data_IF_316373151363
#
_entry.id   IF_316373151363
#
_cell.length_a   1.000
_cell.length_b   1.000
_cell.length_c   1.000
_cell.angle_alpha   90.00
_cell.angle_beta   90.00
_cell.angle_gamma   90.00
#
_symmetry.space_group_name_H-M   'P 1'
#
loop_
_entity.id
_entity.type
_entity.pdbx_description
1 polymer ?
#
# COMPACT_ATOMS: atom_id res chain seq x y z
N UNK A 1 24.26 18.70 9.86
CA UNK A 1 24.49 17.05 10.23
C UNK A 1 23.36 16.20 10.22
N UNK A 2 24.22 15.33 8.98
CA UNK A 2 23.27 14.42 8.22
C UNK A 2 23.64 12.56 9.08
N UNK A 3 22.50 12.12 10.05
CA UNK A 3 22.61 11.09 10.88
C UNK A 3 22.44 10.21 9.76
N UNK A 4 23.24 9.14 9.54
CA UNK A 4 23.39 7.25 9.54
C UNK A 4 21.99 7.00 10.23
N UNK A 5 21.40 6.72 8.75
CA UNK A 5 19.92 6.47 9.29
C UNK A 5 19.53 5.72 8.19
N UNK A 6 20.13 4.29 8.11
CA UNK A 6 19.64 3.18 7.54
C UNK A 6 18.06 2.95 7.95
N UNK A 7 17.45 2.95 7.01
CA UNK A 7 15.96 2.50 7.84
C UNK A 7 15.65 1.40 6.51
N UNK A 8 16.34 -0.16 6.83
CA UNK A 8 16.37 -1.16 6.25
C UNK A 8 14.83 -1.88 6.81
N UNK A 9 14.29 -2.02 5.56
CA UNK A 9 13.21 -3.54 5.60
C UNK A 9 12.85 -4.38 4.63
N UNK A 10 12.44 -5.30 4.43
CA UNK A 10 12.06 -6.23 3.87
C UNK A 10 10.98 -6.40 3.23
N UNK A 11 10.84 -6.61 2.25
CA UNK A 11 9.44 -6.76 1.54
C UNK A 11 9.03 -7.76 0.10
N UNK A 12 7.59 -8.09 0.50
CA UNK A 12 7.31 -8.80 -1.00
C UNK A 12 5.89 -8.75 -1.52
N UNK A 13 5.53 -8.88 -2.85
CA UNK A 13 4.31 -8.10 -3.53
C UNK A 13 4.39 -9.70 -4.15
N UNK A 14 2.81 -10.45 -3.77
CA UNK A 14 2.78 -11.46 -4.84
C UNK A 14 1.27 -10.71 -5.51
N UNK A 15 1.10 -11.30 -6.42
CA UNK A 15 -0.13 -11.04 -7.61
C UNK A 15 -1.26 -12.16 -6.62
N UNK A 16 -2.47 -11.37 -6.61
CA UNK A 16 -3.56 -11.85 -6.41
C UNK A 16 -4.50 -11.65 -7.27
N UNK A 17 -5.85 -12.30 -7.78
CA UNK A 17 -6.45 -12.94 -8.60
C UNK A 17 -8.04 -13.35 -7.91
N UNK A 18 -8.99 -12.72 -8.18
CA UNK A 18 -10.52 -13.39 -7.94
C UNK A 18 -10.26 -14.75 -8.66
N UNK A 19 -10.70 -16.23 -7.81
CA UNK A 19 -11.14 -17.14 -8.71
C UNK A 19 -11.80 -17.30 -9.81
N UNK A 20 -11.84 -17.52 -10.55
CA UNK A 20 -12.83 -17.81 -11.69
C UNK A 20 -14.12 -18.86 -11.60
N UNK A 21 -13.87 -19.78 -10.04
CA UNK A 21 -15.14 -20.73 -9.75
C UNK A 21 -16.18 -19.92 -8.62
N UNK A 22 -15.69 -18.85 -8.11
CA UNK A 22 -15.85 -17.81 -7.51
C UNK A 22 -17.66 -17.63 -7.95
N UNK A 23 -18.63 -16.71 -7.67
CA UNK A 23 -19.21 -15.98 -8.06
C UNK A 23 -19.03 -14.14 -8.22
N UNK A 24 -18.90 -13.58 -8.95
CA UNK A 24 -18.32 -11.99 -8.61
C UNK A 24 -19.53 -11.20 -7.25
N UNK A 25 -19.24 -10.80 -6.35
CA UNK A 25 -20.22 -9.85 -5.93
C UNK A 25 -19.81 -8.96 -5.64
N UNK A 26 -21.46 -7.78 -5.95
CA UNK A 26 -21.79 -6.38 -6.42
C UNK A 26 -22.97 -5.83 -5.05
N UNK A 27 -22.19 -4.59 -4.61
CA UNK A 27 -23.35 -4.00 -4.22
C UNK A 27 -24.31 -3.68 -4.66
N UNK A 28 -25.54 -3.09 -4.00
CA UNK A 28 -26.07 -2.75 -4.63
C UNK A 28 -26.70 -1.70 -5.76
N UNK A 29 -25.80 -0.98 -5.59
CA UNK A 29 -24.78 0.56 -6.74
C UNK A 29 -23.79 -0.72 -7.60
N UNK A 30 -24.12 -1.92 -8.01
CA UNK A 30 -23.36 -2.47 -8.76
C UNK A 30 -22.00 -2.23 -8.69
N UNK A 31 -21.35 -1.72 -7.84
CA UNK A 31 -19.93 -1.57 -7.42
C UNK A 31 -19.09 -3.22 -7.17
N UNK A 32 -18.43 -3.31 -7.93
CA UNK A 32 -17.71 -4.63 -7.08
C UNK A 32 -17.00 -5.02 -6.24
N UNK A 33 -17.08 -5.97 -5.60
CA UNK A 33 -16.69 -6.42 -3.79
C UNK A 33 -15.44 -8.14 -4.42
N UNK A 34 -14.44 -7.81 -3.60
CA UNK A 34 -13.56 -8.95 -3.58
C UNK A 34 -14.68 -10.10 -2.88
N UNK A 35 -13.90 -11.28 -3.77
CA UNK A 35 -14.36 -12.29 -2.58
C UNK A 35 -14.46 -12.52 -1.34
N UNK A 36 -14.83 -13.56 -0.66
CA UNK A 36 -15.02 -13.49 1.06
C UNK A 36 -14.87 -14.79 1.30
N UNK A 37 -14.92 -15.94 0.16
CA UNK A 37 -14.88 -17.42 0.63
C UNK A 37 -13.71 -17.99 0.37
N UNK A 38 -13.16 -18.56 1.46
CA UNK A 38 -12.30 -19.51 0.88
C UNK A 38 -11.83 -20.11 -0.24
N UNK A 39 -10.74 -19.84 -0.87
CA UNK A 39 -10.24 -20.27 -2.39
C UNK A 39 -10.98 -19.23 -3.26
N UNK A 40 -11.71 -17.98 -3.11
CA UNK A 40 -12.01 -17.73 -3.73
C UNK A 40 -10.98 -16.26 -4.19
N UNK A 41 -9.96 -16.10 -3.67
CA UNK A 41 -8.96 -15.48 -4.01
C UNK A 41 -7.80 -16.37 -4.03
N UNK A 42 -6.74 -16.54 -5.55
CA UNK A 42 -5.35 -16.90 -5.69
C UNK A 42 -4.58 -16.42 -5.76
N UNK A 43 -2.86 -17.02 -5.40
CA UNK A 43 -1.83 -16.35 -5.74
C UNK A 43 -1.89 -16.63 -7.14
N UNK A 44 -1.75 -15.60 -8.38
CA UNK A 44 -1.02 -15.80 -9.70
C UNK A 44 0.26 -15.52 -10.01
N UNK A 45 0.87 -16.85 -10.47
CA UNK A 45 2.42 -16.50 -10.99
C UNK A 45 3.03 -15.14 -11.99
N UNK A 46 3.71 -14.77 -11.41
CA UNK A 46 4.02 -13.61 -12.62
C UNK A 46 5.58 -12.85 -12.16
N UNK A 47 5.65 -12.04 -12.75
CA UNK A 47 7.23 -11.13 -12.51
C UNK A 47 7.72 -10.79 -11.32
N UNK A 48 6.65 -10.47 -10.02
CA UNK A 48 6.88 -10.22 -8.80
C UNK A 48 6.82 -10.92 -7.78
N UNK A 49 5.76 -12.24 -8.21
CA UNK A 49 5.32 -13.38 -7.24
C UNK A 49 6.13 -14.06 -6.69
N UNK A 50 6.16 -13.99 -5.41
CA UNK A 50 7.35 -14.70 -4.56
C UNK A 50 9.01 -13.81 -4.69
N UNK A 51 8.65 -12.20 -5.61
CA UNK A 51 10.03 -11.63 -5.35
C UNK A 51 10.58 -11.27 -4.40
N UNK A 52 11.73 -11.44 -3.39
CA UNK A 52 11.46 -10.69 -2.04
C UNK A 52 12.77 -9.29 -2.75
N UNK A 53 12.21 -8.03 -1.89
CA UNK A 53 13.10 -7.09 -2.09
C UNK A 53 13.36 -6.49 -0.65
N UNK A 54 14.62 -5.99 -0.31
CA UNK A 54 15.38 -5.12 0.42
C UNK A 54 15.41 -3.85 0.38
N UNK A 55 14.73 -2.85 0.68
CA UNK A 55 15.34 -1.94 1.08
C UNK A 55 16.13 -1.49 2.13
N UNK A 56 16.93 -0.89 1.48
CA UNK A 56 18.06 -0.43 2.83
C UNK A 56 18.01 1.16 3.28
N UNK A 57 17.28 1.66 3.39
CA UNK A 57 16.87 3.14 3.70
C UNK A 57 17.10 4.18 2.48
N UNK A 58 17.58 3.78 1.50
CA UNK A 58 18.31 4.69 0.57
C UNK A 58 17.75 4.17 -0.73
N UNK A 59 17.72 2.38 -1.25
CA UNK A 59 17.25 2.31 -3.04
C UNK A 59 16.65 0.88 -2.30
N UNK A 60 15.61 0.36 -3.49
CA UNK A 60 15.43 -1.30 -3.23
C UNK A 60 16.65 -1.66 -3.68
N UNK A 61 16.72 -3.31 -3.57
CA UNK A 61 17.40 -4.16 -4.06
C UNK A 61 16.23 -5.29 -4.23
N UNK A 62 16.73 -6.25 -5.57
CA UNK A 62 16.13 -7.67 -5.44
C UNK A 62 16.84 -8.38 -4.25
N UNK A 63 15.95 -9.07 -3.35
CA UNK A 63 16.91 -9.82 -2.89
C UNK A 63 17.29 -11.19 -2.99
N UNK A 64 18.33 -12.32 -3.66
CA UNK A 64 18.61 -13.54 -4.49
C UNK A 64 18.53 -14.82 -3.58
N UNK A 65 18.67 -14.20 -2.04
CA UNK A 65 18.99 -15.77 -1.11
C UNK A 65 17.80 -16.08 -0.64
N UNK A 66 17.53 -17.17 -0.08
CA UNK A 66 15.71 -17.29 0.41
C UNK A 66 15.29 -16.79 1.26
N UNK A 67 13.90 -16.46 1.90
CA UNK A 67 13.67 -15.64 3.23
C UNK A 67 14.24 -16.75 4.36
N UNK A 68 14.25 -18.05 4.19
CA UNK A 68 14.70 -19.18 4.98
C UNK A 68 15.71 -18.86 5.98
N UNK A 69 17.10 -18.21 4.97
CA UNK A 69 18.13 -17.79 5.27
C UNK A 69 18.40 -16.87 6.13
N UNK A 70 17.11 -15.70 6.09
CA UNK A 70 17.03 -14.62 6.69
C UNK A 70 16.31 -14.92 7.68
N UNK A 71 16.83 -14.41 9.28
CA UNK A 71 16.14 -14.17 10.57
C UNK A 71 15.39 -13.25 10.71
N UNK A 72 13.92 -13.24 9.53
CA UNK A 72 12.77 -12.32 9.48
C UNK A 72 11.70 -12.19 10.38
N UNK A 73 11.47 -11.15 10.89
CA UNK A 73 10.44 -10.74 11.56
C UNK A 73 8.94 -10.17 10.67
N UNK A 74 8.16 -10.73 10.77
CA UNK A 74 6.63 -10.61 10.51
C UNK A 74 6.30 -8.67 10.73
N UNK A 75 6.25 -8.11 9.86
CA UNK A 75 5.60 -6.57 10.77
C UNK A 75 4.28 -6.82 10.20
N UNK A 76 4.00 -6.57 8.76
CA UNK A 76 2.98 -6.78 8.08
C UNK A 76 2.43 -7.17 7.14
N UNK A 77 1.42 -7.17 7.01
CA UNK A 77 0.92 -8.62 5.59
C UNK A 77 -0.48 -7.62 5.47
N UNK A 78 -0.52 -7.51 4.05
CA UNK A 78 -1.89 -6.50 3.81
C UNK A 78 -2.31 -7.32 2.26
N UNK A 79 -3.50 -7.73 1.98
CA UNK A 79 -4.07 -8.14 0.44
C UNK A 79 -4.95 -7.16 0.12
N UNK A 80 -5.02 -6.97 -0.96
CA UNK A 80 -5.68 -5.54 -1.81
C UNK A 80 -6.13 -5.99 -3.05
N UNK A 81 -7.22 -5.08 -3.90
CA UNK A 81 -7.71 -5.18 -4.52
C UNK A 81 -8.20 -3.54 -5.32
N UNK A 82 -7.93 -3.29 -6.55
CA UNK A 82 -8.19 -2.26 -7.09
C UNK A 82 -9.11 -2.36 -8.20
N UNK A 83 -10.38 -1.31 -8.10
CA UNK A 83 -11.44 -1.45 -8.79
C UNK A 83 -12.19 -0.38 -8.99
N UNK A 84 -12.25 0.53 -10.09
CA UNK A 84 -13.35 1.80 -10.35
C UNK A 84 -12.83 2.81 -9.21
N UNK A 85 -11.33 3.29 -9.36
CA UNK A 85 -10.34 4.25 -8.33
C UNK A 85 -10.75 3.62 -7.33
N UNK A 86 -11.14 2.54 -6.43
CA UNK A 86 -11.38 2.21 -4.85
C UNK A 86 -10.21 0.95 -4.83
N UNK A 87 -9.36 1.26 -3.68
CA UNK A 87 -8.63 0.34 -3.12
C UNK A 87 -9.49 -0.80 -1.97
N UNK A 88 -9.67 -2.02 -2.09
CA UNK A 88 -10.35 -2.86 -1.04
C UNK A 88 -8.75 -3.35 -0.07
N UNK A 89 -8.86 -3.76 0.54
CA UNK A 89 -7.88 -4.34 1.52
C UNK A 89 -8.25 -4.80 2.39
N UNK A 90 -7.35 -5.53 3.17
CA UNK A 90 -7.66 -6.48 4.36
C UNK A 90 -6.53 -7.18 4.86
N UNK A 91 -5.85 -7.05 6.11
CA UNK A 91 -4.70 -6.90 6.75
C UNK A 91 -3.98 -8.26 6.95
N UNK A 92 -4.40 -9.49 6.09
CA UNK A 92 -3.94 -11.00 5.79
C UNK A 92 -3.75 -11.15 4.69
N UNK A 93 -3.34 -12.43 4.63
CA UNK A 93 -3.02 -12.83 3.09
C UNK A 93 -4.29 -13.50 2.69
N UNK A 94 -5.13 -12.67 1.62
CA UNK A 94 -6.60 -13.23 1.44
C UNK A 94 -6.78 -14.53 0.77
N UNK A 95 -5.69 -15.45 0.42
CA UNK A 95 -5.57 -16.22 -0.04
C UNK A 95 -5.63 -17.65 0.78
N UNK A 96 -5.70 -17.01 2.24
CA UNK A 96 -5.24 -18.77 2.91
C UNK A 96 -6.55 -18.46 4.30
N UNK A 97 -7.27 -17.83 4.05
CA UNK A 97 -8.68 -17.81 4.79
C UNK A 97 -9.99 -16.88 4.34
N UNK A 98 -11.02 -17.29 5.25
CA UNK A 98 -12.43 -16.33 4.80
C UNK A 98 -12.19 -15.20 5.20
N UNK A 99 -13.00 -14.30 4.29
CA UNK A 99 -13.05 -13.02 4.79
C UNK A 99 -14.47 -12.63 5.43
N UNK A 100 -14.02 -11.86 6.41
CA UNK A 100 -15.80 -11.49 7.16
C UNK A 100 -16.49 -12.37 7.47
N UNK A 101 -16.19 -13.70 7.95
CA UNK A 101 -17.24 -14.87 8.18
C UNK A 101 -16.52 -15.53 9.42
N UNK A 102 -17.27 -15.09 10.56
CA UNK A 102 -17.64 -15.94 11.93
C UNK A 102 -18.40 -17.39 11.15
N UNK A 103 -18.50 -18.37 11.37
CA UNK A 103 -18.65 -19.67 10.79
C UNK A 103 -20.27 -19.71 11.13
N UNK A 104 -20.91 -19.07 11.76
CA UNK A 104 -21.96 -19.37 13.09
C UNK A 104 -22.95 -18.20 13.38
N UNK A 105 -22.55 -17.52 12.56
CA UNK A 105 -23.62 -15.86 12.33
C UNK A 105 -25.12 -16.81 11.90
N UNK A 106 -25.52 -17.36 11.99
CA UNK A 106 -27.41 -17.57 12.38
C UNK A 106 -27.66 -16.58 13.22
N UNK A 107 -27.61 -15.21 12.96
CA UNK A 107 -28.63 -14.03 13.52
C UNK A 107 -28.75 -12.70 12.99
N UNK A 108 -29.88 -12.38 12.53
CA UNK A 108 -30.31 -11.44 11.59
C UNK A 108 -30.09 -10.26 13.22
N UNK A 109 -28.94 -9.72 13.50
CA UNK A 109 -28.67 -8.49 14.44
C UNK A 109 -28.18 -7.70 13.78
N UNK A 110 -29.22 -6.27 12.75
CA UNK A 110 -28.62 -5.17 11.89
C UNK A 110 -27.87 -4.15 12.46
N UNK A 111 -26.63 -4.42 13.00
CA UNK A 111 -25.84 -3.85 13.75
C UNK A 111 -24.83 -3.81 12.93
N UNK A 112 -24.52 -2.90 11.94
CA UNK A 112 -23.57 -2.61 10.54
C UNK A 112 -21.96 -2.72 11.60
N UNK A 113 -21.80 -3.22 12.59
CA UNK A 113 -20.35 -3.52 12.90
C UNK A 113 -19.91 -4.50 12.39
N UNK A 114 -18.96 -3.65 10.84
CA UNK A 114 -18.33 -4.32 10.15
C UNK A 114 -17.29 -4.76 10.71
N UNK A 115 -17.18 -6.49 10.44
CA UNK A 115 -16.39 -7.72 10.48
C UNK A 115 -14.41 -7.10 10.67
N UNK A 116 -14.29 -7.17 12.11
CA UNK A 116 -13.22 -6.51 11.94
C UNK A 116 -12.15 -7.06 10.34
N UNK A 117 -12.32 -8.47 10.35
CA UNK A 117 -11.87 -9.05 8.79
C UNK A 117 -12.38 -8.75 7.73
N UNK A 118 -13.22 -8.07 7.77
CA UNK A 118 -13.76 -7.75 6.53
C UNK A 118 -13.50 -6.83 5.33
N UNK A 119 -13.33 -6.79 4.02
CA UNK A 119 -13.14 -6.15 3.28
C UNK A 119 -13.20 -4.37 3.66
N UNK A 120 -12.37 -3.86 4.08
CA UNK A 120 -11.89 -2.46 3.96
C UNK A 120 -11.68 -1.60 3.11
N UNK A 121 -11.41 -0.13 2.67
CA UNK A 121 -10.82 0.71 1.77
C UNK A 121 -9.92 1.58 2.23
N UNK A 122 -9.30 1.42 1.66
CA UNK A 122 -8.03 2.30 1.83
C UNK A 122 -8.68 3.84 1.46
N UNK A 123 -8.23 4.72 2.38
CA UNK A 123 -8.33 6.17 3.05
C UNK A 123 -7.34 6.97 3.76
N UNK A 124 -7.82 7.94 3.92
CA UNK A 124 -7.00 9.30 5.01
C UNK A 124 -7.25 9.43 6.28
N UNK A 125 -6.59 9.61 7.04
CA UNK A 125 -7.01 10.91 8.31
C UNK A 125 -5.88 12.03 8.39
N UNK A 126 -6.65 13.37 8.59
CA UNK A 126 -5.53 13.99 7.87
C UNK A 126 -5.86 14.91 9.80
N UNK A 127 -6.55 14.37 10.60
CA UNK A 127 -6.13 14.88 12.23
C UNK A 127 -5.18 13.44 13.06
N UNK A 128 -4.47 12.95 12.13
CA UNK A 128 -3.49 12.09 13.03
C UNK A 128 -2.46 12.80 13.94
N UNK A 129 -1.97 14.36 13.97
CA UNK A 129 -1.25 14.81 14.75
C UNK A 129 -1.22 16.10 14.25
N UNK A 130 -1.45 17.24 15.67
CA UNK A 130 -1.70 18.54 15.68
C UNK A 130 -0.48 19.14 14.58
N UNK A 131 0.79 18.72 15.04
CA UNK A 131 1.81 18.97 14.21
C UNK A 131 1.95 18.99 13.07
N UNK A 132 0.78 18.09 12.36
CA UNK A 132 0.99 18.17 10.86
C UNK A 132 -0.10 18.14 9.97
N UNK A 133 -0.27 19.70 10.46
CA UNK A 133 -1.89 19.82 9.70
C UNK A 133 -2.05 19.59 8.22
N UNK A 134 -1.13 20.13 7.36
CA UNK A 134 -1.02 19.49 6.29
C UNK A 134 -0.36 18.11 5.28
N UNK A 135 -0.30 17.06 6.41
CA UNK A 135 0.37 15.96 5.63
C UNK A 135 -1.08 15.06 5.88
N UNK A 136 -1.74 13.83 4.75
CA UNK A 136 -2.44 13.06 4.68
C UNK A 136 -1.54 11.71 5.07
N UNK A 137 -2.59 11.03 6.01
CA UNK A 137 -2.12 10.05 6.53
C UNK A 137 -2.70 8.78 5.82
N UNK A 138 -2.05 8.20 5.08
CA UNK A 138 -2.72 6.69 4.40
C UNK A 138 -2.68 5.67 4.83
N UNK A 139 -4.21 5.06 5.14
CA UNK A 139 -4.30 3.46 5.81
C UNK A 139 -5.49 2.93 5.18
N UNK A 140 -5.67 1.85 6.03
CA UNK A 140 -6.61 0.93 5.76
C UNK A 140 -8.05 1.50 6.79
N UNK A 141 -9.23 1.91 6.06
CA UNK A 141 -10.38 2.27 6.86
C UNK A 141 -10.31 3.60 7.01
N UNK A 142 -9.16 4.99 6.27
CA UNK A 142 -9.43 5.99 6.73
C UNK A 142 -10.90 6.64 6.28
N UNK A 143 -11.00 7.61 7.40
CA UNK A 143 -12.32 8.29 7.08
C UNK A 143 -12.48 9.51 6.06
N UNK A 144 -11.46 9.96 5.47
CA UNK A 144 -11.16 10.72 4.41
C UNK A 144 -10.83 9.98 2.98
N UNK A 145 -11.68 10.48 2.21
CA UNK A 145 -11.30 9.22 0.73
C UNK A 145 -10.52 10.31 -0.27
N UNK A 146 -10.03 11.59 0.34
CA UNK A 146 -8.92 12.35 -0.04
C UNK A 146 -7.89 13.03 0.61
N UNK A 147 -6.87 13.29 -0.55
CA UNK A 147 -5.44 14.06 0.48
C UNK A 147 -6.14 15.73 1.02
N UNK A 148 -5.67 16.04 2.15
CA UNK A 148 -5.88 16.45 2.95
C UNK A 148 -5.91 18.30 1.77
N UNK A 149 -4.63 18.46 1.11
CA UNK A 149 -4.14 19.40 0.73
C UNK A 149 -3.26 18.96 -0.70
N UNK A 150 -3.29 19.41 -1.62
CA UNK A 150 -2.35 19.24 -2.81
C UNK A 150 -1.67 21.04 -2.88
N UNK A 151 -0.29 20.52 -3.19
CA UNK A 151 0.68 21.50 -3.74
C UNK A 151 0.77 21.10 -5.80
N UNK A 152 0.54 22.50 -6.21
CA UNK A 152 0.80 22.37 -7.56
C UNK A 152 2.02 21.53 -8.14
N UNK A 153 3.28 21.66 -7.67
CA UNK A 153 4.46 21.26 -7.43
C UNK A 153 4.33 19.74 -7.58
N UNK A 154 3.78 19.04 -7.02
CA UNK A 154 3.61 17.69 -6.19
C UNK A 154 2.90 16.89 -7.57
N UNK A 155 4.16 16.69 -7.95
CA UNK A 155 3.55 15.39 -9.35
C UNK A 155 3.03 13.60 -8.57
N UNK A 156 3.57 13.63 -7.45
CA UNK A 156 3.42 12.16 -6.67
C UNK A 156 1.88 11.46 -7.22
N UNK A 157 0.79 13.03 -6.91
CA UNK A 157 -0.37 12.14 -6.24
C UNK A 157 -0.66 11.84 -7.85
N UNK A 158 -0.75 12.98 -9.07
CA UNK A 158 -0.74 12.20 -10.20
C UNK A 158 -0.17 11.09 -10.55
N UNK A 159 0.74 9.95 -10.69
CA UNK A 159 1.42 9.34 -10.55
C UNK A 159 1.00 7.98 -9.85
N UNK A 160 1.11 8.05 -8.73
CA UNK A 160 0.02 7.24 -7.92
C UNK A 160 -1.05 6.85 -7.63
N UNK A 161 -1.81 8.19 -7.21
CA UNK A 161 -3.39 7.76 -7.00
C UNK A 161 -4.44 7.93 -7.88
N UNK A 162 -5.34 7.52 -8.27
CA UNK A 162 -6.56 7.88 -8.90
C UNK A 162 -6.98 9.06 -8.69
N UNK A 163 -7.72 9.95 -9.75
CA UNK A 163 -7.81 11.18 -9.44
C UNK A 163 -9.39 11.21 -8.27
N UNK A 164 -9.80 10.29 -7.83
CA UNK A 164 -11.01 10.75 -6.60
C UNK A 164 -10.73 10.66 -5.10
N UNK A 165 -8.61 10.34 -5.06
CA UNK A 165 -7.90 10.52 -4.05
C UNK A 165 -7.50 11.63 -4.14
N UNK A 166 -7.39 12.22 -5.30
CA UNK A 166 -6.69 13.65 -5.27
C UNK A 166 -7.64 15.12 -4.25
N UNK A 167 -7.38 16.28 -3.75
CA UNK A 167 -7.58 17.13 -3.06
C UNK A 167 -8.50 17.55 -4.06
N UNK A 168 -9.44 18.11 -3.11
CA UNK A 168 -10.12 19.78 -3.94
C UNK A 168 -9.74 21.03 -3.61
N UNK A 169 -8.42 21.11 -2.28
CA UNK A 169 -8.28 22.24 -1.78
C UNK A 169 -6.45 22.24 -2.56
N UNK A 170 -6.18 23.16 -3.33
CA UNK A 170 -5.01 23.36 -4.06
C UNK A 170 -4.61 24.32 -3.42
N UNK A 171 -2.93 24.48 -3.04
CA UNK A 171 -2.88 25.49 -1.90
C UNK A 171 -2.16 25.93 -3.49
N UNK A 172 -2.68 27.73 -2.90
CA UNK A 172 -1.91 28.71 -3.75
C UNK A 172 -0.50 28.92 -3.97
N UNK A 173 0.19 28.39 -2.54
CA UNK A 173 1.95 28.44 -2.80
C UNK A 173 2.13 27.10 -2.46
N UNK A 174 3.20 27.08 -2.74
CA UNK A 174 4.32 25.67 -2.54
C UNK A 174 5.11 25.65 -1.98
N UNK A 175 4.78 26.11 -0.51
CA UNK A 175 5.46 25.80 1.10
C UNK A 175 5.38 24.44 1.03
N UNK A 176 6.95 24.04 1.22
CA UNK A 176 7.47 22.35 1.87
C UNK A 176 6.70 22.21 2.83
N UNK A 177 6.02 22.97 3.96
CA UNK A 177 4.90 22.76 5.01
C UNK A 177 3.26 21.66 4.35
N UNK A 178 2.83 22.36 2.90
CA UNK A 178 1.82 21.89 2.67
C UNK A 178 1.99 20.59 2.12
N UNK A 179 0.83 19.81 1.99
CA UNK A 179 0.58 18.55 1.17
C UNK A 179 1.53 17.70 1.94
N UNK A 180 1.38 15.98 1.08
CA UNK A 180 2.46 15.43 1.33
C UNK A 180 1.61 13.73 1.84
N UNK A 181 2.08 12.87 2.41
CA UNK A 181 1.74 11.66 2.61
C UNK A 181 2.81 11.00 3.20
N UNK A 182 2.30 10.24 4.53
CA UNK A 182 2.69 9.56 5.49
C UNK A 182 1.54 8.19 5.67
N UNK A 183 1.96 7.44 6.59
CA UNK A 183 0.63 5.93 6.22
C UNK A 183 1.70 5.29 6.30
N UNK A 184 0.37 3.91 6.47
CA UNK A 184 1.11 2.44 6.59
C UNK A 184 1.84 1.99 5.12
N UNK A 185 3.11 1.46 5.78
CA UNK A 185 3.87 1.01 4.71
C UNK A 185 3.51 -0.02 3.51
N UNK A 186 2.63 -0.65 3.83
CA UNK A 186 1.83 -1.57 2.84
C UNK A 186 1.32 -1.49 2.18
N UNK A 187 0.13 -0.22 2.23
CA UNK A 187 -0.35 0.51 1.60
C UNK A 187 0.01 1.59 0.60
N UNK A 188 1.36 2.13 1.23
CA UNK A 188 2.19 2.75 0.31
C UNK A 188 2.94 2.26 -1.37
N UNK A 189 3.49 1.36 -0.44
CA UNK A 189 3.80 0.11 -1.36
C UNK A 189 2.97 -0.59 -2.36
N UNK A 190 1.83 -1.03 -2.20
CA UNK A 190 0.51 -1.18 -2.86
C UNK A 190 0.36 -0.34 -3.85
N UNK A 191 -0.27 1.50 -3.18
CA UNK A 191 -0.06 2.39 -4.26
C UNK A 191 0.71 2.03 -5.45
N UNK A 192 1.92 2.12 -5.03
CA UNK A 192 3.07 2.06 -5.85
C UNK A 192 2.95 1.27 -7.06
N UNK A 193 3.09 -0.05 -6.90
CA UNK A 193 2.92 -1.41 -7.36
C UNK A 193 1.34 -1.20 -8.32
N UNK A 194 0.35 -0.79 -7.86
CA UNK A 194 -0.87 -0.40 -8.84
C UNK A 194 -0.52 0.86 -9.66
N UNK A 195 0.11 1.82 -9.76
CA UNK A 195 0.49 2.24 -10.27
C UNK A 195 1.10 2.63 -11.87
N UNK A 196 2.02 1.19 -11.71
CA UNK A 196 2.66 0.60 -12.38
C UNK A 196 1.39 -0.76 -13.37
N UNK A 197 2.28 -0.91 -14.61
CA UNK A 197 2.32 -2.34 -15.36
C UNK A 197 2.64 -3.75 -14.37
N UNK A 198 1.63 -4.37 -14.02
CA UNK A 198 2.24 -5.94 -13.60
C UNK A 198 3.17 -6.61 -13.88
N UNK A 199 3.87 -6.73 -14.81
CA UNK A 199 4.89 -7.37 -15.35
C UNK A 199 6.03 -5.98 -15.52
N UNK A 200 6.14 -4.78 -14.93
CA UNK A 200 7.10 -3.63 -14.67
C UNK A 200 7.37 -3.27 -13.58
N UNK A 201 6.29 -4.10 -12.54
CA UNK A 201 6.67 -3.71 -11.47
C UNK A 201 8.02 -3.84 -10.46
N UNK A 202 8.23 -5.17 -10.53
CA UNK A 202 9.86 -5.97 -10.37
C UNK A 202 11.13 -4.51 -10.64
N UNK A 203 10.93 -3.90 -11.90
CA UNK A 203 11.75 -3.06 -12.76
C UNK A 203 11.40 -2.07 -11.85
N UNK A 204 10.18 -1.03 -12.00
CA UNK A 204 10.07 -0.04 -11.87
C UNK A 204 9.81 0.63 -9.94
N UNK A 205 9.34 -0.72 -9.04
CA UNK A 205 9.43 0.25 -7.43
C UNK A 205 11.44 -0.09 -7.04
N UNK A 206 12.49 -0.17 -7.68
CA UNK A 206 13.36 0.42 -7.20
C UNK A 206 13.61 1.44 -7.72
N UNK A 207 12.86 2.44 -8.77
CA UNK A 207 13.07 3.62 -9.10
C UNK A 207 12.27 4.47 -8.42
N UNK A 208 10.90 4.10 -7.84
CA UNK A 208 10.07 4.88 -7.06
C UNK A 208 10.53 5.06 -5.60
N UNK A 209 11.19 4.49 -4.88
CA UNK A 209 11.34 4.16 -3.52
C UNK A 209 13.81 4.51 -3.59
N UNK A 210 13.86 5.48 -3.93
CA UNK A 210 15.44 5.88 -4.06
C UNK A 210 15.74 7.61 -3.32
N UNK A 211 16.29 7.56 -2.28
CA UNK A 211 17.20 8.70 -1.56
C UNK A 211 16.48 9.83 -1.19
N UNK A 212 16.13 9.80 -0.04
CA UNK A 212 15.25 10.38 1.11
C UNK A 212 13.66 11.40 0.71
N UNK A 213 13.84 10.79 -0.74
CA UNK A 213 12.09 11.13 -0.80
C UNK A 213 11.50 9.58 -2.32
N UNK A 214 10.49 9.65 -1.81
CA UNK A 214 10.10 8.31 -2.65
C UNK A 214 8.90 9.60 -3.36
N UNK A 215 8.64 8.47 -4.43
CA UNK A 215 8.37 9.16 -5.69
C UNK A 215 7.35 8.30 -6.32
N UNK A 216 6.27 8.74 -7.15
CA UNK A 216 5.39 8.01 -8.03
C UNK A 216 6.52 7.45 -9.10
N UNK A 217 5.91 6.37 -10.01
CA UNK A 217 6.74 6.10 -10.72
C UNK A 217 6.36 7.04 -12.18
N UNK A 218 7.63 7.46 -13.06
CA UNK A 218 7.86 8.28 -13.98
C UNK A 218 6.83 8.12 -15.33
N UNK A 219 6.14 9.38 -15.22
CA UNK A 219 5.21 9.24 -16.63
C UNK A 219 6.27 9.76 -17.78
N UNK A 220 6.69 8.76 -18.36
CA UNK A 220 7.52 9.17 -19.61
C UNK A 220 5.99 9.47 -20.75
N UNK A 221 7.12 10.65 -21.49
CA UNK A 221 6.09 11.56 -22.47
C UNK A 221 5.98 10.36 -23.71
N UNK A 222 6.05 9.55 -23.88
CA UNK A 222 6.40 8.68 -24.71
C UNK A 222 5.97 6.99 -24.52
N UNK A 223 6.14 7.00 -23.62
CA UNK A 223 5.41 5.66 -22.92
C UNK A 223 4.83 4.94 -22.10
N UNK A 224 4.01 4.05 -22.28
CA UNK A 224 2.72 3.82 -21.43
C UNK A 224 3.32 3.33 -19.89
N UNK A 225 4.45 4.06 -19.37
CA UNK A 225 4.74 4.26 -17.88
C UNK A 225 3.76 5.05 -17.15
N UNK A 226 2.60 4.47 -16.97
CA UNK A 226 1.80 5.17 -16.02
C UNK A 226 0.44 4.83 -16.01
N UNK A 227 -0.52 4.80 -15.22
CA UNK A 227 -1.94 3.91 -14.88
C UNK A 227 -1.99 2.47 -14.90
N UNK A 228 -1.16 1.86 -14.69
CA UNK A 228 -0.85 -0.01 -14.37
C UNK A 228 -2.77 -0.46 -13.28
N UNK A 229 -3.10 0.71 -13.14
CA UNK A 229 -4.63 0.97 -12.78
C UNK A 229 -5.39 -0.43 -13.65
N UNK A 230 -5.81 -1.33 -13.20
CA UNK A 230 -6.37 -2.11 -13.89
C UNK A 230 -7.68 -2.96 -12.91
N UNK A 231 -8.96 -2.67 -12.92
CA UNK A 231 -9.86 -3.51 -12.74
C UNK A 231 -9.93 -4.58 -11.75
N UNK A 232 -10.05 -5.41 -10.72
CA UNK A 232 -10.01 -6.64 -10.32
C UNK A 232 -8.74 -6.70 -10.05
N UNK A 233 -7.40 -6.26 -10.09
CA UNK A 233 -6.20 -6.24 -10.25
C UNK A 233 -6.23 -6.22 -8.44
N UNK A 234 -5.12 -7.73 -8.23
CA UNK A 234 -5.33 -8.04 -6.85
C UNK A 234 -3.67 -8.10 -6.38
N UNK A 235 -3.29 -7.60 -5.68
CA UNK A 235 -1.64 -7.84 -4.93
C UNK A 235 -1.54 -8.02 -3.54
N UNK A 236 -0.87 -9.50 -2.88
CA UNK A 236 -0.54 -9.09 -1.69
C UNK A 236 0.97 -8.49 -1.04
N UNK A 237 0.83 -7.48 -0.12
CA UNK A 237 1.81 -7.20 0.52
C UNK A 237 1.96 -7.08 1.78
N UNK A 238 3.55 -8.07 1.90
CA UNK A 238 4.60 -8.59 2.99
C UNK A 238 5.63 -7.91 3.02
N UNK A 239 5.57 -7.38 4.50
CA UNK A 239 6.50 -6.57 5.15
C UNK A 239 7.42 -7.42 6.18
N UNK A 240 8.22 -7.31 6.95
CA UNK A 240 9.25 -8.24 7.56
C UNK A 240 10.67 -6.66 7.93
N UNK A 241 10.96 -7.15 8.97
CA UNK A 241 12.12 -6.52 9.61
C UNK A 241 13.30 -7.77 9.62
N UNK A 242 14.23 -7.56 9.91
CA UNK A 242 15.32 -8.84 10.71
C UNK A 242 15.80 -8.32 11.50
N UNK A 243 16.73 -8.96 12.32
CA UNK A 243 17.27 -9.02 13.16
C UNK A 243 18.76 -8.88 13.01
N UNK A 244 19.63 -8.08 13.38
CA UNK A 244 21.41 -8.36 12.72
C UNK A 244 22.15 -7.21 12.90
N UNK A 245 23.36 -7.11 13.14
CA UNK A 245 24.19 -5.73 12.94
C UNK A 245 24.50 -5.86 11.36
N UNK A 246 24.15 -6.86 10.74
CA UNK A 246 24.66 -6.89 9.32
C UNK A 246 24.08 -5.98 8.23
N UNK A 247 22.77 -5.25 8.63
CA UNK A 247 22.14 -4.59 7.78
C UNK A 247 21.85 -3.40 8.10
N UNK A 248 21.96 -2.58 9.26
CA UNK A 248 21.48 -1.71 9.99
C UNK A 248 19.96 -1.77 9.70
N UNK A 249 19.23 -2.90 10.04
CA UNK A 249 18.13 -2.63 10.07
C UNK A 249 17.26 -2.64 11.15
N UNK A 250 15.92 -2.18 11.27
CA UNK A 250 15.73 -1.55 12.18
C UNK A 250 14.14 -2.09 12.81
N UNK A 251 13.84 -2.26 14.05
CA UNK A 251 12.84 -2.94 14.63
C UNK A 251 11.39 -2.51 13.95
N UNK A 252 10.83 -3.48 14.95
CA UNK A 252 9.24 -3.29 14.35
C UNK A 252 8.46 -1.42 14.51
N UNK A 253 9.47 -1.58 15.78
CA UNK A 253 9.06 -0.04 16.50
C UNK A 253 9.32 0.98 15.44
N UNK A 254 10.38 1.37 15.31
CA UNK A 254 10.76 1.91 14.26
C UNK A 254 10.35 2.55 12.62
N UNK A 255 9.49 1.12 12.18
CA UNK A 255 9.23 1.01 11.01
C UNK A 255 7.82 1.65 11.72
N UNK A 256 7.18 1.77 12.78
CA UNK A 256 6.13 2.43 12.93
C UNK A 256 6.34 3.67 13.31
N UNK A 257 7.21 4.38 13.30
CA UNK A 257 8.06 5.83 13.62
C UNK A 257 8.12 6.48 12.22
N UNK A 258 8.47 5.22 11.58
CA UNK A 258 8.40 5.79 9.49
C UNK A 258 7.14 6.32 9.26
N UNK A 259 6.07 5.12 9.38
CA UNK A 259 4.85 5.54 9.29
C UNK A 259 4.28 6.32 9.71
N UNK A 260 4.47 6.51 10.69
CA UNK A 260 3.98 7.98 11.67
C UNK A 260 4.71 9.04 11.30
N UNK A 261 5.81 9.38 10.00
CA UNK A 261 6.71 10.82 10.28
C UNK A 261 7.45 11.26 10.85
N UNK A 262 8.20 10.36 11.66
CA UNK A 262 8.88 11.20 12.61
C UNK A 262 10.39 11.25 12.14
N UNK A 263 9.73 10.91 11.00
CA UNK A 263 11.30 11.17 9.86
C UNK A 263 11.55 11.93 8.70
N UNK A 264 9.91 12.72 8.79
CA UNK A 264 9.44 13.42 7.69
C UNK A 264 8.63 12.68 6.79
N UNK A 265 8.27 13.36 5.59
CA UNK A 265 6.89 12.53 5.24
C UNK A 265 7.78 11.96 3.99
N UNK A 266 6.49 10.56 4.09
CA UNK A 266 7.41 9.68 2.73
C UNK A 266 7.23 9.99 1.61
N UNK A 267 6.27 10.59 1.11
CA UNK A 267 5.51 11.49 0.13
C UNK A 267 5.45 12.81 0.05
N UNK A 268 6.68 13.80 -0.70
CA UNK A 268 6.62 15.45 -0.30
C UNK A 268 6.34 15.88 -1.69
#
# INVERSE_FOLDING_TARGET
MAAENARGFFFMLDRMIPSGDVMPRYTSHGIWMPPVVMGGNRKEPGDTTGVLFYFDGNTVHRWQQSIEDLQLTPYRVMSFYYDQGRFWCVPFDATTQTIGGNEDDDEDDGNDNHAPDAWGLVGFQHEWDPSQTYTSYIMRNGSQPRLICQRPSQRWPRTLLPPNFHSQDFTSDDYAQYGGMIGELNVIIALMAFSVKSHRVEQTLPQCMRQDRWRGPTLDTDSNIGRGWKDQRGIIVRIWTAAGAVLNMRTSEDLALFERGYYGKILA
#
